data_IF_889389736145
#
_entry.id   IF_889389736145
#
_cell.length_a   1.000
_cell.length_b   1.000
_cell.length_c   1.000
_cell.angle_alpha   90.00
_cell.angle_beta   90.00
_cell.angle_gamma   90.00
#
_symmetry.space_group_name_H-M   'P 1'
#
loop_
_entity.id
_entity.type
_entity.pdbx_description
1 polymer ?
#
# COMPACT_ATOMS: atom_id res chain seq x y z
N UNK A 1 3.45 4.55 48.76
CA UNK A 1 2.46 5.12 47.40
C UNK A 1 2.63 6.21 46.44
N UNK A 2 3.00 6.09 45.70
CA UNK A 2 3.60 7.22 45.03
C UNK A 2 2.51 7.62 43.65
N UNK A 3 2.41 8.62 43.25
CA UNK A 3 1.35 9.08 41.91
C UNK A 3 1.16 7.92 40.85
N UNK A 4 2.74 7.22 40.98
CA UNK A 4 2.79 6.16 39.85
C UNK A 4 2.62 5.02 39.73
N UNK A 5 1.76 4.30 40.94
CA UNK A 5 0.76 3.42 41.16
C UNK A 5 -0.23 3.39 41.09
N UNK A 6 -1.15 4.43 39.89
CA UNK A 6 -2.49 5.17 39.85
C UNK A 6 -2.06 5.49 38.43
N UNK A 7 -1.06 5.29 37.85
CA UNK A 7 -0.74 4.96 36.12
C UNK A 7 -1.12 3.89 35.33
N UNK A 8 -2.24 3.87 34.87
CA UNK A 8 -2.48 2.29 33.80
C UNK A 8 -1.36 2.11 32.99
N UNK A 9 -0.22 1.44 32.96
CA UNK A 9 1.05 0.66 32.74
C UNK A 9 0.44 0.31 31.56
N UNK A 10 -0.42 -0.37 31.89
CA UNK A 10 -1.06 -1.89 30.94
C UNK A 10 -1.49 -1.36 29.72
N UNK A 11 -2.37 -0.14 29.77
CA UNK A 11 -2.73 0.59 28.57
C UNK A 11 -1.47 1.05 28.04
N UNK A 12 -0.26 1.86 28.89
CA UNK A 12 0.41 2.56 27.58
C UNK A 12 1.58 1.21 27.07
N UNK A 13 1.75 -0.06 27.51
CA UNK A 13 2.54 -1.17 26.85
C UNK A 13 1.73 -0.87 25.89
N UNK A 14 0.20 -1.69 25.58
CA UNK A 14 -0.69 -2.61 24.86
C UNK A 14 -0.61 -0.99 23.39
N UNK A 15 -0.83 0.07 23.74
CA UNK A 15 -0.69 1.39 22.78
C UNK A 15 0.71 1.26 21.71
N UNK A 16 1.82 0.98 23.16
CA UNK A 16 3.20 1.02 22.38
C UNK A 16 3.64 -0.26 21.44
N UNK A 17 2.73 -1.34 22.17
CA UNK A 17 2.97 -3.13 21.33
C UNK A 17 2.58 -2.58 19.88
N UNK A 18 1.13 -2.37 20.16
CA UNK A 18 0.18 -2.24 18.81
C UNK A 18 0.74 -1.22 17.89
N UNK A 19 1.60 -0.16 18.33
CA UNK A 19 2.13 0.76 17.55
C UNK A 19 3.30 0.21 16.81
N UNK A 20 3.82 -0.50 17.23
CA UNK A 20 5.14 -0.90 16.73
C UNK A 20 4.81 -1.80 15.95
N UNK A 21 3.61 -2.64 16.27
CA UNK A 21 3.06 -3.82 15.17
C UNK A 21 2.91 -3.36 13.73
N UNK A 22 2.02 -2.30 14.16
CA UNK A 22 1.53 -1.41 12.33
C UNK A 22 2.59 -0.73 11.76
N UNK A 23 3.78 0.11 12.47
CA UNK A 23 4.78 -0.06 12.17
C UNK A 23 5.57 -0.91 11.41
N UNK A 24 5.88 -2.45 12.04
CA UNK A 24 6.84 -3.34 11.06
C UNK A 24 5.59 -3.97 10.03
N UNK A 25 4.49 -3.88 10.23
CA UNK A 25 3.68 -3.83 9.20
C UNK A 25 3.68 -3.01 7.81
N UNK A 26 3.83 -1.77 8.12
CA UNK A 26 3.65 -1.02 6.95
C UNK A 26 4.97 -0.87 6.35
N UNK A 27 6.12 -1.34 7.24
CA UNK A 27 7.30 -1.19 7.04
C UNK A 27 7.48 -2.24 5.59
N UNK A 28 6.88 -3.90 6.38
CA UNK A 28 6.73 -4.81 5.31
C UNK A 28 6.03 -4.52 3.97
N UNK A 29 4.84 -3.77 4.01
CA UNK A 29 4.06 -3.40 3.10
C UNK A 29 5.16 -2.68 1.94
N UNK A 30 5.56 -1.78 2.53
CA UNK A 30 6.68 -0.62 1.45
C UNK A 30 7.84 -1.33 0.81
N UNK A 31 8.94 -2.59 1.80
CA UNK A 31 9.27 -3.74 0.94
C UNK A 31 8.59 -4.14 -0.33
N UNK A 32 7.29 -5.25 0.12
CA UNK A 32 6.82 -5.81 -1.37
C UNK A 32 6.87 -4.95 -2.25
N UNK A 33 5.97 -3.30 -2.12
CA UNK A 33 5.54 -2.50 -2.83
C UNK A 33 6.71 -2.18 -3.88
N UNK A 34 8.01 -2.05 -3.14
CA UNK A 34 9.58 -1.63 -4.01
C UNK A 34 10.05 -3.25 -4.45
N UNK A 35 9.97 -4.48 -4.31
CA UNK A 35 10.26 -5.98 -4.69
C UNK A 35 9.42 -5.90 -6.07
N UNK A 36 8.19 -5.24 -6.01
CA UNK A 36 7.30 -5.58 -7.36
C UNK A 36 7.54 -4.04 -8.44
N UNK A 37 7.86 -3.02 -8.05
CA UNK A 37 8.76 -2.04 -8.67
C UNK A 37 9.77 -2.36 -9.66
N UNK A 38 10.79 -3.16 -8.57
CA UNK A 38 11.99 -4.08 -8.76
C UNK A 38 11.66 -4.82 -9.76
N UNK A 39 10.69 -5.31 -10.02
CA UNK A 39 10.73 -6.58 -11.13
C UNK A 39 9.89 -5.99 -12.35
N UNK A 40 8.86 -5.15 -12.28
CA UNK A 40 8.75 -4.37 -13.43
C UNK A 40 9.94 -3.62 -14.01
N UNK A 41 10.52 -2.79 -13.21
CA UNK A 41 11.80 -2.35 -14.21
C UNK A 41 12.86 -3.25 -14.48
N UNK A 42 13.38 -4.34 -14.05
CA UNK A 42 14.18 -5.47 -14.72
C UNK A 42 13.28 -5.98 -15.93
N UNK A 43 11.88 -6.06 -15.82
CA UNK A 43 11.03 -6.64 -16.67
C UNK A 43 11.27 -5.60 -17.85
N UNK A 44 11.11 -4.36 -18.05
CA UNK A 44 11.29 -2.98 -18.96
C UNK A 44 12.47 -3.04 -19.58
N UNK A 45 13.75 -3.87 -18.99
CA UNK A 45 14.86 -4.22 -19.48
C UNK A 45 14.93 -5.01 -20.44
N UNK A 46 14.78 -6.38 -19.65
CA UNK A 46 14.40 -7.25 -20.58
C UNK A 46 13.78 -7.04 -21.90
N UNK A 47 12.41 -6.50 -21.87
CA UNK A 47 11.92 -5.82 -23.11
C UNK A 47 12.47 -4.92 -23.89
N UNK A 48 13.10 -3.99 -23.32
CA UNK A 48 14.44 -3.07 -24.21
C UNK A 48 15.60 -3.91 -25.04
N UNK A 49 15.86 -5.14 -24.56
CA UNK A 49 16.66 -5.57 -25.21
C UNK A 49 16.32 -6.59 -25.70
N UNK A 50 14.93 -6.78 -25.76
CA UNK A 50 14.21 -7.22 -27.02
C UNK A 50 14.00 -6.84 -28.39
N UNK A 51 13.68 -5.49 -27.95
CA UNK A 51 12.79 -4.29 -29.07
C UNK A 51 14.83 -4.19 -29.83
N UNK A 52 15.66 -3.89 -29.39
CA UNK A 52 16.65 -3.85 -30.00
C UNK A 52 17.37 -5.02 -30.62
N UNK A 53 17.06 -6.26 -30.68
CA UNK A 53 17.23 -7.10 -30.98
C UNK A 53 16.47 -7.31 -32.58
N UNK A 54 14.96 -6.65 -32.26
CA UNK A 54 14.19 -6.72 -34.00
C UNK A 54 15.12 -6.73 -35.07
N UNK A 55 14.87 -7.81 -35.60
CA UNK A 55 15.02 -7.35 -37.62
C UNK A 55 14.42 -6.89 -38.09
N UNK A 56 14.57 -5.48 -38.79
CA UNK A 56 13.73 -5.10 -39.83
C UNK A 56 13.58 -5.45 -40.88
N UNK A 57 12.36 -5.64 -41.03
CA UNK A 57 11.77 -6.09 -42.26
C UNK A 57 11.92 -5.00 -43.48
N UNK A 58 12.79 -5.22 -44.41
CA UNK A 58 12.96 -4.63 -45.19
C UNK A 58 11.62 -4.10 -46.30
N UNK A 59 11.21 -3.21 -45.88
CA UNK A 59 10.00 -2.76 -47.09
C UNK A 59 10.25 -3.26 -48.51
N UNK A 60 11.68 -4.00 -48.94
CA UNK A 60 11.37 -4.51 -49.84
C UNK A 60 10.81 -6.25 -50.08
N UNK A 61 10.27 -6.36 -49.09
CA UNK A 61 9.83 -7.95 -49.19
C UNK A 61 8.59 -8.33 -50.02
N UNK A 62 7.83 -7.40 -50.41
CA UNK A 62 6.57 -7.42 -51.07
C UNK A 62 6.92 -7.17 -52.69
N UNK A 63 7.74 -5.69 -52.89
CA UNK A 63 8.28 -5.84 -53.82
C UNK A 63 9.01 -7.52 -55.12
N UNK A 64 9.89 -7.32 -53.41
CA UNK A 64 10.57 -9.21 -53.93
C UNK A 64 10.31 -9.88 -54.89
N UNK A 65 8.49 -10.27 -53.81
CA UNK A 65 8.11 -11.48 -54.12
C UNK A 65 6.93 -11.09 -55.51
N UNK A 66 6.99 -9.97 -55.69
CA UNK A 66 6.41 -9.97 -56.74
C UNK A 66 7.33 -10.21 -58.11
N UNK A 67 8.07 -9.08 -58.03
CA UNK A 67 9.37 -9.23 -59.16
C UNK A 67 9.71 -10.44 -59.58
N UNK A 68 9.78 -11.24 -58.61
CA UNK A 68 10.55 -12.76 -58.44
C UNK A 68 9.43 -13.92 -59.14
N UNK A 69 8.21 -13.33 -58.30
CA UNK A 69 7.23 -14.45 -59.48
C UNK A 69 7.17 -14.07 -61.42
N UNK A 70 7.19 -13.09 -61.52
CA UNK A 70 6.87 -12.46 -62.86
C UNK A 70 8.10 -12.50 -63.46
N UNK A 71 9.03 -12.82 -62.78
CA UNK A 71 10.44 -13.03 -63.88
C UNK A 71 10.14 -14.52 -63.20
N UNK A 72 10.14 -15.54 -62.84
CA UNK A 72 9.79 -17.00 -62.84
C UNK A 72 8.19 -17.33 -64.23
N UNK A 73 7.52 -16.55 -64.00
CA UNK A 73 6.70 -16.84 -65.08
C UNK A 73 6.73 -16.24 -66.42
N UNK A 74 7.46 -15.35 -66.75
CA UNK A 74 8.18 -14.84 -68.18
C UNK A 74 9.31 -15.83 -68.47
N UNK A 75 9.79 -16.35 -67.87
CA UNK A 75 10.66 -17.29 -68.20
C UNK A 75 10.02 -19.16 -68.38
N UNK A 76 8.98 -19.08 -67.47
CA UNK A 76 8.49 -20.32 -68.18
C UNK A 76 7.20 -20.50 -69.51
N UNK A 77 6.74 -18.63 -69.67
CA UNK A 77 6.16 -18.92 -70.90
C UNK A 77 7.01 -19.17 -71.78
N UNK A 78 8.66 -18.26 -71.94
CA UNK A 78 9.19 -18.45 -72.55
C UNK A 78 9.66 -20.34 -73.24
N UNK A 79 9.95 -20.82 -72.44
CA UNK A 79 10.13 -22.32 -72.32
C UNK A 79 8.79 -22.56 -72.78
N UNK A 80 7.61 -22.51 -72.78
CA UNK A 80 6.51 -23.23 -72.94
C UNK A 80 6.62 -22.82 -74.88
N UNK A 81 6.88 -21.57 -75.16
CA UNK A 81 6.88 -20.90 -76.60
C UNK A 81 7.47 -21.77 -77.26
N UNK A 82 8.95 -21.86 -76.86
CA UNK A 82 9.96 -22.92 -77.45
C UNK A 82 9.60 -24.25 -77.75
N UNK A 83 8.93 -25.41 -76.40
CA UNK A 83 8.64 -26.47 -76.23
C UNK A 83 7.03 -26.43 -77.44
N UNK A 84 6.69 -25.57 -77.52
CA UNK A 84 5.49 -25.72 -78.44
C UNK A 84 5.83 -25.37 -80.14
N UNK A 85 7.02 -24.76 -80.19
CA UNK A 85 7.47 -24.47 -81.25
C UNK A 85 8.03 -26.02 -82.31
N UNK A 86 9.29 -26.47 -81.19
CA UNK A 86 9.60 -27.71 -81.27
C UNK A 86 8.76 -28.82 -81.55
N UNK A 87 7.23 -28.64 -80.64
CA UNK A 87 6.89 -29.58 -80.82
C UNK A 87 6.08 -29.21 -82.61
N UNK A 88 5.66 -28.29 -82.75
CA UNK A 88 5.39 -27.96 -84.56
C UNK A 88 6.20 -28.35 -85.41
N UNK A 89 7.70 -28.29 -85.32
CA UNK A 89 8.51 -28.37 -86.12
C UNK A 89 8.65 -30.38 -86.30
N UNK A 90 8.43 -30.81 -85.64
CA UNK A 90 8.57 -32.51 -85.08
C UNK A 90 7.32 -32.94 -85.56
N UNK A 91 6.18 -32.03 -85.60
CA UNK A 91 4.64 -32.48 -86.13
C UNK A 91 4.95 -32.30 -87.84
N UNK A 92 5.58 -30.93 -88.50
CA UNK A 92 5.64 -30.23 -89.74
C UNK A 92 6.61 -31.88 -90.49
N UNK A 93 8.06 -32.17 -90.02
CA UNK A 93 8.96 -33.08 -90.61
C UNK A 93 8.09 -34.35 -90.41
N UNK A 94 7.71 -34.94 -89.54
CA UNK A 94 6.63 -36.08 -89.44
C UNK A 94 5.41 -36.00 -90.34
N UNK A 95 5.11 -35.18 -90.49
CA UNK A 95 4.06 -34.99 -91.97
C UNK A 95 4.72 -35.29 -93.14
N UNK A 96 5.98 -34.40 -93.41
CA UNK A 96 6.65 -34.86 -94.71
C UNK A 96 7.24 -35.96 -94.62
N UNK A 97 7.82 -36.67 -93.50
CA UNK A 97 7.76 -38.19 -93.79
C UNK A 97 6.96 -39.05 -94.27
N UNK A 98 5.46 -38.64 -93.68
CA UNK A 98 4.77 -39.44 -94.06
C UNK A 98 3.92 -39.21 -96.15
N UNK A 99 4.42 -38.04 -96.15
CA UNK A 99 3.80 -38.03 -97.55
C UNK A 99 5.21 -38.79 -98.42
N UNK A 100 6.60 -38.59 -98.25
CA UNK A 100 7.64 -39.06 -98.69
C UNK A 100 7.68 -40.68 -98.80
N UNK A 101 6.26 -41.09 -97.99
CA UNK A 101 6.60 -42.72 -97.89
C UNK A 101 5.27 -43.44 -98.64
N UNK A 102 4.19 -41.81 -99.05
CA UNK A 102 3.36 -42.53 -99.50
C UNK A 102 3.44 -42.12 -101.14
N UNK A 103 3.48 -41.27 -101.71
CA UNK A 103 4.00 -40.94 -103.28
C UNK A 103 5.14 -41.79 -103.80
N UNK A 104 4.90 -42.16 -104.86
CA UNK A 104 6.15 -42.44 -106.22
C UNK A 104 6.38 -41.46 -106.33
N UNK A 105 7.98 -41.83 -106.79
CA UNK A 105 9.23 -40.45 -107.14
C UNK A 105 8.83 -39.59 -108.13
N UNK A 106 8.19 -39.29 -109.24
CA UNK A 106 8.06 -38.60 -109.84
C UNK A 106 6.81 -37.28 -109.97
N UNK A 107 6.07 -37.14 -108.63
CA UNK A 107 5.71 -36.10 -108.04
C UNK A 107 5.98 -34.97 -106.80
N UNK A 108 7.24 -35.31 -106.42
CA UNK A 108 7.90 -34.87 -105.55
C UNK A 108 8.30 -33.54 -105.67
N UNK A 109 7.73 -32.57 -105.39
CA UNK A 109 7.70 -30.68 -105.18
C UNK A 109 7.52 -30.56 -103.76
N UNK A 110 7.74 -30.69 -102.66
CA UNK A 110 7.39 -30.43 -101.22
C UNK A 110 8.95 -29.63 -101.28
N UNK A 111 8.87 -27.97 -100.66
CA UNK A 111 10.28 -27.33 -100.64
C UNK A 111 10.69 -28.01 -99.14
N UNK A 112 11.30 -28.33 -98.88
CA UNK A 112 11.98 -28.77 -98.27
C UNK A 112 13.05 -27.67 -97.01
N UNK A 113 13.74 -26.95 -97.54
CA UNK A 113 14.51 -25.40 -97.54
C UNK A 113 14.36 -25.31 -96.14
N UNK A 114 13.07 -24.99 -95.85
CA UNK A 114 12.53 -24.30 -94.34
C UNK A 114 12.94 -25.09 -93.12
N UNK A 115 12.37 -26.16 -93.62
CA UNK A 115 12.49 -27.60 -92.48
C UNK A 115 14.45 -27.79 -92.19
N UNK A 116 14.88 -27.84 -93.26
CA UNK A 116 16.37 -27.98 -93.30
C UNK A 116 17.02 -26.30 -92.33
N UNK A 117 16.61 -25.40 -92.76
CA UNK A 117 16.74 -24.26 -91.34
C UNK A 117 17.06 -24.24 -90.56
N UNK A 118 15.23 -24.77 -89.66
CA UNK A 118 14.37 -24.71 -89.03
C UNK A 118 15.67 -25.84 -87.81
N UNK A 119 15.38 -26.76 -88.60
CA UNK A 119 17.00 -28.10 -87.96
C UNK A 119 18.27 -27.55 -87.49
N UNK A 120 18.75 -26.56 -88.57
CA UNK A 120 19.92 -26.15 -88.55
C UNK A 120 19.95 -24.84 -86.88
N UNK A 121 18.35 -24.93 -86.94
CA UNK A 121 18.49 -23.45 -85.50
C UNK A 121 17.96 -24.01 -83.87
N UNK A 122 17.37 -25.43 -84.02
CA UNK A 122 17.26 -26.62 -83.08
C UNK A 122 18.21 -26.35 -82.17
N UNK A 123 19.61 -26.37 -82.52
CA UNK A 123 20.86 -26.42 -81.06
C UNK A 123 20.96 -24.94 -80.65
N UNK A 124 20.51 -24.01 -81.02
CA UNK A 124 20.52 -22.73 -80.67
C UNK A 124 19.11 -22.00 -79.58
N UNK A 125 18.30 -23.30 -79.91
CA UNK A 125 16.94 -23.19 -79.45
C UNK A 125 17.04 -23.89 -78.10
N UNK A 126 17.97 -24.92 -78.22
CA UNK A 126 17.80 -26.11 -77.05
C UNK A 126 18.90 -25.17 -76.51
N UNK A 127 20.26 -24.15 -76.49
CA UNK A 127 20.77 -23.70 -75.93
C UNK A 127 19.75 -22.35 -75.03
N UNK A 128 18.89 -22.02 -75.79
CA UNK A 128 18.12 -21.15 -75.23
C UNK A 128 17.30 -21.87 -74.12
N UNK A 129 16.71 -22.80 -74.18
CA UNK A 129 15.82 -23.59 -73.13
C UNK A 129 16.48 -23.98 -71.98
N UNK A 130 17.78 -24.34 -72.48
CA UNK A 130 19.11 -24.59 -71.34
C UNK A 130 19.25 -23.23 -70.25
N UNK A 131 19.79 -22.06 -71.09
CA UNK A 131 19.42 -20.67 -70.46
C UNK A 131 18.02 -20.57 -69.15
N UNK A 132 16.77 -20.70 -69.98
CA UNK A 132 15.69 -20.04 -68.97
C UNK A 132 15.56 -21.12 -68.09
N UNK A 133 16.05 -22.79 -68.16
CA UNK A 133 15.98 -23.61 -67.07
C UNK A 133 16.94 -23.09 -66.32
N UNK A 134 17.94 -23.17 -66.10
CA UNK A 134 19.30 -22.08 -65.04
C UNK A 134 18.66 -21.08 -64.65
N UNK A 135 18.30 -20.17 -65.27
CA UNK A 135 17.34 -18.91 -64.85
C UNK A 135 16.79 -19.13 -63.79
N UNK A 136 15.31 -19.87 -63.66
CA UNK A 136 14.36 -20.39 -63.18
C UNK A 136 14.89 -21.72 -61.60
N UNK A 137 15.68 -22.15 -62.11
CA UNK A 137 16.60 -22.63 -60.74
C UNK A 137 17.18 -22.00 -60.11
N UNK A 138 17.90 -20.76 -60.26
CA UNK A 138 18.78 -19.37 -59.64
C UNK A 138 17.58 -18.89 -58.97
N UNK A 139 16.38 -18.95 -59.74
CA UNK A 139 15.32 -18.19 -58.84
C UNK A 139 14.74 -18.56 -57.96
N UNK A 140 14.69 -20.48 -57.95
CA UNK A 140 14.30 -21.53 -56.97
C UNK A 140 14.65 -21.31 -55.47
N UNK A 141 16.06 -21.30 -56.10
CA UNK A 141 16.85 -21.12 -54.71
C UNK A 141 17.10 -20.30 -54.15
N UNK A 142 16.98 -18.81 -54.99
CA UNK A 142 17.01 -17.71 -53.87
C UNK A 142 15.68 -17.46 -53.26
N UNK A 143 13.97 -17.68 -53.64
CA UNK A 143 13.01 -17.90 -53.34
C UNK A 143 13.13 -18.84 -51.91
N UNK A 144 13.72 -19.94 -51.90
CA UNK A 144 13.72 -20.52 -51.11
C UNK A 144 14.94 -20.11 -49.94
N UNK A 145 15.84 -19.43 -49.94
CA UNK A 145 17.01 -19.12 -49.56
C UNK A 145 16.19 -17.75 -48.49
N UNK A 146 15.45 -17.43 -49.16
CA UNK A 146 14.39 -15.97 -48.78
C UNK A 146 13.26 -16.45 -47.47
N UNK A 147 12.71 -17.57 -48.03
CA UNK A 147 11.65 -18.76 -47.65
C UNK A 147 12.41 -18.42 -46.16
N UNK A 148 12.76 -19.43 -46.27
CA UNK A 148 13.82 -19.71 -44.73
C UNK A 148 14.41 -18.41 -43.64
N UNK A 149 14.93 -17.56 -44.15
CA UNK A 149 15.13 -16.41 -43.77
C UNK A 149 13.66 -15.46 -43.17
N UNK A 150 12.59 -15.46 -44.06
CA UNK A 150 11.20 -15.23 -43.33
C UNK A 150 10.70 -16.12 -42.32
N UNK A 151 10.88 -17.47 -42.54
CA UNK A 151 10.19 -18.35 -41.31
C UNK A 151 11.37 -17.88 -39.97
N UNK A 152 12.46 -17.85 -39.90
CA UNK A 152 13.28 -17.16 -38.91
C UNK A 152 12.83 -15.91 -38.02
N UNK A 153 12.80 -15.26 -39.08
CA UNK A 153 12.18 -14.04 -38.57
C UNK A 153 10.69 -14.10 -37.70
N UNK A 154 9.77 -14.69 -38.06
CA UNK A 154 8.25 -15.50 -37.98
C UNK A 154 8.18 -16.11 -36.90
N UNK A 155 9.45 -16.67 -36.93
CA UNK A 155 9.68 -17.51 -35.37
C UNK A 155 9.92 -16.51 -34.06
N UNK A 156 10.94 -15.93 -34.45
CA UNK A 156 11.28 -14.56 -33.32
C UNK A 156 10.22 -13.64 -33.01
N UNK A 157 9.44 -13.50 -34.36
CA UNK A 157 8.07 -12.42 -33.81
C UNK A 157 7.59 -13.31 -32.98
N UNK A 158 7.22 -14.30 -33.14
CA UNK A 158 6.27 -15.33 -32.41
C UNK A 158 6.72 -15.34 -31.13
N UNK A 159 7.74 -15.15 -30.78
CA UNK A 159 8.64 -15.47 -29.34
C UNK A 159 8.53 -13.94 -28.76
N UNK A 160 8.41 -13.33 -29.65
CA UNK A 160 8.29 -11.51 -29.05
C UNK A 160 7.08 -11.58 -28.30
N UNK A 161 6.22 -11.84 -29.13
CA UNK A 161 4.51 -11.78 -28.73
C UNK A 161 4.07 -12.93 -27.61
N UNK A 162 4.99 -13.89 -27.76
CA UNK A 162 4.66 -14.48 -26.28
C UNK A 162 4.82 -13.88 -25.08
N UNK A 163 6.26 -13.25 -25.27
CA UNK A 163 6.78 -12.89 -24.24
C UNK A 163 6.10 -11.15 -23.69
N UNK A 164 5.57 -10.79 -25.12
CA UNK A 164 4.53 -9.47 -24.57
C UNK A 164 3.48 -10.07 -23.77
N UNK A 165 2.70 -11.08 -24.57
CA UNK A 165 1.58 -11.62 -23.54
C UNK A 165 1.16 -12.17 -21.94
N UNK A 166 2.93 -12.75 -21.96
CA UNK A 166 3.34 -13.20 -20.64
C UNK A 166 3.68 -11.99 -19.59
N UNK A 167 3.99 -11.48 -20.61
CA UNK A 167 4.70 -9.85 -19.66
C UNK A 167 2.97 -8.93 -19.15
N UNK A 168 1.64 -8.89 -20.22
CA UNK A 168 0.29 -8.12 -19.78
C UNK A 168 -0.18 -8.85 -18.65
N UNK A 169 -0.24 -10.09 -18.81
CA UNK A 169 -0.21 -11.26 -17.23
C UNK A 169 0.36 -10.67 -16.16
N UNK A 170 1.70 -10.72 -16.20
CA UNK A 170 2.57 -10.31 -14.83
C UNK A 170 2.67 -8.67 -14.66
N UNK A 171 2.35 -7.43 -15.80
CA UNK A 171 2.06 -6.21 -15.32
C UNK A 171 0.81 -5.98 -14.66
N UNK A 172 -0.32 -6.79 -14.86
CA UNK A 172 -2.13 -6.78 -14.73
C UNK A 172 -1.63 -7.45 -13.37
N UNK A 173 -0.73 -8.68 -12.97
CA UNK A 173 -0.68 -8.72 -11.34
C UNK A 173 -0.13 -7.93 -10.11
N UNK A 174 0.95 -7.04 -10.91
CA UNK A 174 1.71 -6.08 -10.20
C UNK A 174 0.98 -4.94 -9.91
N UNK A 175 -0.38 -4.46 -10.98
CA UNK A 175 -0.90 -3.53 -10.82
C UNK A 175 -2.24 -3.46 -9.97
N UNK A 176 -2.84 -4.86 -9.99
CA UNK A 176 -3.34 -5.53 -8.53
C UNK A 176 -2.85 -5.39 -7.15
N UNK A 177 -2.01 -6.11 -7.26
CA UNK A 177 -0.62 -6.23 -5.80
C UNK A 177 -0.66 -4.59 -5.46
N UNK A 178 0.10 -3.38 -5.93
CA UNK A 178 0.09 -2.42 -5.72
C UNK A 178 -1.45 -1.50 -5.46
N UNK A 179 -2.15 -2.03 -6.35
CA UNK A 179 -3.67 -1.35 -5.32
C UNK A 179 -4.05 -2.06 -4.18
N UNK A 180 -4.20 -3.54 -4.03
CA UNK A 180 -3.97 -3.78 -2.66
C UNK A 180 -3.46 -3.11 -2.03
N UNK A 181 -2.09 -3.35 -1.67
CA UNK A 181 -1.07 -2.57 -0.97
C UNK A 181 -1.09 -1.39 -0.58
N UNK A 182 -1.73 -0.21 -1.62
CA UNK A 182 -2.01 1.45 -0.99
C UNK A 182 -3.54 0.91 -0.33
N UNK A 183 -4.81 0.34 -0.43
CA UNK A 183 -5.63 0.00 0.70
C UNK A 183 -5.22 -0.20 1.71
N UNK A 184 -4.44 -1.55 1.61
CA UNK A 184 -3.82 -1.55 3.43
C UNK A 184 -3.14 -1.02 3.69
N UNK A 185 -1.97 0.05 3.02
CA UNK A 185 -1.11 0.85 3.39
C UNK A 185 -2.25 2.58 4.33
N UNK A 186 -3.59 2.57 3.69
CA UNK A 186 -4.39 3.75 3.80
C UNK A 186 -4.88 3.29 5.46
N UNK A 187 -5.42 2.01 5.46
CA UNK A 187 -6.33 1.43 6.36
C UNK A 187 -5.02 1.60 7.71
N UNK A 188 -4.29 1.21 7.19
CA UNK A 188 -3.25 1.11 8.84
C UNK A 188 -2.55 2.07 8.92
N UNK A 189 -2.91 3.14 7.94
CA UNK A 189 -2.10 4.75 8.71
C UNK A 189 -3.27 5.13 9.39
N UNK A 190 -4.47 4.96 8.89
CA UNK A 190 -5.90 5.58 10.02
C UNK A 190 -5.50 5.19 10.96
N UNK A 191 -5.25 3.65 11.27
CA UNK A 191 -4.91 2.78 12.53
C UNK A 191 -3.42 3.29 13.57
N UNK A 192 -2.70 3.98 12.45
CA UNK A 192 -1.46 4.64 13.75
C UNK A 192 -2.33 5.65 13.74
N UNK A 193 -2.75 6.45 12.72
CA UNK A 193 -3.43 8.35 13.49
C UNK A 193 -3.93 8.00 14.59
N UNK A 194 -4.92 6.79 15.15
CA UNK A 194 -5.64 6.85 15.56
C UNK A 194 -5.17 6.53 16.78
N UNK A 195 -4.06 5.58 17.41
CA UNK A 195 -3.26 5.37 18.30
C UNK A 195 -2.30 6.45 18.31
N UNK A 196 -1.66 7.46 17.78
CA UNK A 196 -1.33 8.92 17.85
C UNK A 196 -2.28 9.45 18.55
N UNK A 197 -3.44 10.07 18.57
CA UNK A 197 -4.37 10.90 19.15
C UNK A 197 -4.84 10.49 20.53
N UNK A 198 -4.89 8.70 20.59
CA UNK A 198 -4.87 8.12 22.06
C UNK A 198 -3.71 8.48 22.59
N UNK A 199 -2.52 8.48 22.54
CA UNK A 199 -1.00 9.11 22.86
C UNK A 199 -0.83 10.88 23.56
N UNK A 200 -1.47 11.24 22.56
CA UNK A 200 -1.91 12.74 23.24
C UNK A 200 -3.19 12.93 24.04
N UNK A 201 -4.15 12.47 23.90
CA UNK A 201 -5.19 12.27 25.15
C UNK A 201 -4.46 12.22 26.46
N UNK A 202 -3.67 10.69 26.04
CA UNK A 202 -3.03 10.31 27.28
C UNK A 202 -2.67 11.15 28.03
N UNK A 203 -1.26 11.66 27.36
CA UNK A 203 -0.73 12.44 27.97
C UNK A 203 -1.49 14.24 28.44
N UNK A 204 -2.36 14.18 27.72
CA UNK A 204 -3.18 15.88 28.59
C UNK A 204 -3.98 15.10 29.45
N UNK A 205 -4.41 13.92 29.60
CA UNK A 205 -4.88 13.76 31.11
C UNK A 205 -4.32 13.11 31.99
N UNK A 206 -2.97 12.85 31.94
CA UNK A 206 -1.96 12.57 32.78
C UNK A 206 -1.76 14.01 33.17
N UNK A 207 -1.58 15.06 32.46
CA UNK A 207 -1.32 16.35 33.01
C UNK A 207 -2.37 16.82 33.74
N UNK A 208 -3.73 17.13 33.25
CA UNK A 208 -4.69 17.16 34.15
C UNK A 208 -4.70 16.74 35.50
N UNK A 209 -3.98 15.46 35.64
CA UNK A 209 -4.48 14.32 36.54
C UNK A 209 -3.13 15.18 37.73
N UNK A 210 -2.04 15.46 37.05
CA UNK A 210 -0.73 15.47 38.19
C UNK A 210 -1.63 17.11 38.73
N UNK A 211 -2.18 18.26 37.97
CA UNK A 211 -2.59 19.79 38.39
C UNK A 211 -3.60 19.38 39.27
N UNK A 212 -4.41 18.16 39.43
CA UNK A 212 -5.79 17.92 40.38
C UNK A 212 -4.68 17.58 41.59
N UNK A 213 -4.10 16.74 41.20
CA UNK A 213 -3.57 16.17 42.78
C UNK A 213 -2.76 17.15 43.47
N UNK A 214 -1.98 18.41 42.91
CA UNK A 214 -1.85 19.48 43.70
C UNK A 214 -2.76 20.40 43.82
N UNK A 215 -4.54 20.86 43.41
CA UNK A 215 -5.54 20.83 43.85
C UNK A 215 -5.72 20.42 45.35
N UNK A 216 -5.69 19.11 45.05
CA UNK A 216 -6.23 17.84 46.44
C UNK A 216 -5.18 18.30 47.64
N UNK A 217 -4.07 18.54 47.20
CA UNK A 217 -3.14 18.93 48.56
C UNK A 217 -3.27 20.34 48.89
N UNK A 218 -3.84 21.25 48.20
CA UNK A 218 -4.11 22.44 48.95
C UNK A 218 -5.64 22.35 49.48
N UNK A 219 -6.38 22.01 49.09
CA UNK A 219 -7.98 21.39 49.47
C UNK A 219 -7.82 20.65 50.79
N UNK A 220 -6.76 19.63 51.16
CA UNK A 220 -6.72 19.06 52.49
C UNK A 220 -6.11 20.36 53.20
N UNK A 221 -5.28 20.70 52.59
CA UNK A 221 -4.41 21.84 53.54
C UNK A 221 -5.97 22.76 54.00
N UNK A 222 -6.54 23.51 53.34
CA UNK A 222 -7.83 24.05 53.24
C UNK A 222 -8.76 23.71 54.84
N UNK A 223 -8.86 22.05 54.33
CA UNK A 223 -9.94 21.61 55.43
C UNK A 223 -9.29 21.28 56.57
N UNK A 224 -8.11 21.46 56.90
CA UNK A 224 -7.12 21.16 58.38
C UNK A 224 -7.38 22.72 59.01
N UNK A 225 -7.14 23.92 57.92
CA UNK A 225 -7.37 25.39 58.61
C UNK A 225 -8.65 25.47 58.82
N UNK A 226 -9.85 24.75 58.22
CA UNK A 226 -11.16 25.43 58.71
C UNK A 226 -11.46 24.46 60.17
N UNK A 227 -11.31 23.29 60.10
CA UNK A 227 -11.13 22.31 61.32
C UNK A 227 -10.74 23.03 62.51
N UNK A 228 -9.13 23.56 62.15
CA UNK A 228 -8.49 24.45 63.35
C UNK A 228 -9.56 25.51 63.62
N UNK A 229 -10.00 25.73 62.59
CA UNK A 229 -10.44 27.29 63.34
C UNK A 229 -12.22 27.14 64.32
N UNK A 230 -13.18 25.99 63.98
CA UNK A 230 -14.07 25.24 64.50
C UNK A 230 -13.47 24.86 65.53
N UNK A 231 -12.41 24.44 66.24
CA UNK A 231 -11.96 23.88 67.06
C UNK A 231 -11.66 25.19 67.82
N UNK A 232 -10.84 26.38 67.43
CA UNK A 232 -10.71 27.59 68.49
C UNK A 232 -11.90 28.00 68.90
N UNK A 233 -12.83 28.21 67.99
CA UNK A 233 -14.08 28.57 68.23
C UNK A 233 -14.93 27.77 68.87
N UNK A 234 -15.03 26.59 69.18
CA UNK A 234 -15.41 25.83 69.91
C UNK A 234 -14.79 25.57 71.16
N UNK A 235 -13.84 25.68 71.54
CA UNK A 235 -13.05 26.19 73.10
C UNK A 235 -13.26 27.00 73.34
N UNK A 236 -13.69 28.14 72.58
CA UNK A 236 -13.84 29.57 73.33
C UNK A 236 -15.42 29.75 73.95
N UNK A 237 -16.34 28.41 72.86
CA UNK A 237 -17.63 29.07 73.78
C UNK A 237 -17.39 27.80 74.58
N UNK A 238 -16.63 26.56 74.75
CA UNK A 238 -16.58 25.77 75.97
C UNK A 238 -16.39 26.52 77.34
N UNK A 239 -14.92 27.66 76.97
CA UNK A 239 -14.70 28.43 78.06
C UNK A 239 -15.84 29.16 78.86
N UNK A 240 -16.21 29.90 78.07
CA UNK A 240 -17.44 30.89 77.81
C UNK A 240 -18.87 30.07 78.72
N UNK A 241 -19.12 28.94 78.20
CA UNK A 241 -20.02 28.36 78.94
C UNK A 241 -19.52 27.70 80.11
N UNK A 242 -18.05 27.29 80.62
CA UNK A 242 -18.08 27.33 81.81
C UNK A 242 -17.68 27.76 82.85
N UNK A 243 -17.24 28.99 82.52
CA UNK A 243 -17.28 30.22 83.57
C UNK A 243 -18.73 30.90 83.85
N UNK A 244 -20.21 30.79 82.95
CA UNK A 244 -21.32 31.43 83.38
C UNK A 244 -21.41 29.74 84.30
N UNK A 245 -21.29 28.86 84.12
CA UNK A 245 -21.68 27.64 85.11
C UNK A 245 -20.97 27.82 86.44
N UNK A 246 -19.71 28.44 86.53
CA UNK A 246 -18.93 28.21 87.80
C UNK A 246 -19.72 29.67 88.61
N UNK A 247 -19.96 30.73 87.68
CA UNK A 247 -20.80 31.91 88.32
C UNK A 247 -22.09 31.45 89.04
N UNK A 248 -22.79 30.96 88.12
CA UNK A 248 -24.16 30.23 88.82
C UNK A 248 -24.08 29.61 90.10
N UNK A 249 -23.15 28.23 89.49
CA UNK A 249 -22.99 27.50 90.66
C UNK A 249 -22.73 28.47 92.07
N UNK A 250 -21.53 29.95 91.95
CA UNK A 250 -21.27 30.23 93.44
C UNK A 250 -22.71 31.49 93.76
N UNK A 251 -23.20 31.91 92.58
CA UNK A 251 -24.29 32.82 93.30
C UNK A 251 -25.67 31.49 94.32
N UNK A 252 -25.72 30.29 93.69
CA UNK A 252 -26.46 29.65 94.29
C UNK A 252 -25.71 29.13 95.46
N UNK A 253 -24.48 29.05 95.89
CA UNK A 253 -23.56 28.61 96.76
C UNK A 253 -24.21 30.04 97.85
N UNK A 254 -23.99 31.28 97.66
CA UNK A 254 -24.28 32.60 98.13
C UNK A 254 -25.38 32.58 98.85
N UNK A 255 -26.52 32.05 97.76
CA UNK A 255 -28.10 32.49 98.64
C UNK A 255 -28.32 31.07 98.94
N UNK A 256 -28.05 29.87 98.89
CA UNK A 256 -28.01 28.49 100.05
C UNK A 256 -27.08 29.50 101.45
N UNK A 257 -26.08 29.56 101.65
CA UNK A 257 -25.22 29.93 102.64
C UNK A 257 -26.45 30.99 103.41
N UNK A 258 -26.84 32.19 102.67
CA UNK A 258 -27.53 33.35 103.32
C UNK A 258 -29.00 33.02 103.32
N UNK A 259 -29.35 32.35 102.96
CA UNK A 259 -30.86 32.37 102.94
C UNK A 259 -31.39 30.36 103.17
N UNK A 260 -30.77 29.51 103.01
CA UNK A 260 -31.49 28.09 103.19
C UNK A 260 -31.51 27.71 104.61
N UNK A 261 -30.94 28.29 106.08
CA UNK A 261 -31.38 28.12 107.23
C UNK A 261 -32.36 28.56 107.85
N UNK A 262 -33.20 29.29 106.78
CA UNK A 262 -34.55 29.75 106.75
C UNK A 262 -35.52 29.43 105.78
N UNK A 263 -35.12 28.43 105.11
CA UNK A 263 -35.69 27.92 103.87
C UNK A 263 -36.15 26.78 104.04
N UNK A 264 -37.72 26.11 104.12
CA UNK A 264 -37.86 24.68 103.99
C UNK A 264 -37.58 24.10 102.54
N UNK A 265 -37.43 22.79 103.10
CA UNK A 265 -36.62 22.14 101.47
C UNK A 265 -38.08 21.95 101.10
N UNK A 266 -38.86 21.45 101.72
CA UNK A 266 -40.52 21.08 100.90
C UNK A 266 -40.60 22.49 99.84
N UNK A 267 -40.42 23.73 99.92
CA UNK A 267 -41.44 25.05 99.17
C UNK A 267 -40.92 24.80 97.61
N UNK A 268 -39.49 24.64 97.79
CA UNK A 268 -39.19 23.64 96.35
C UNK A 268 -37.74 23.00 96.49
N UNK A 269 -38.36 22.02 95.79
CA UNK A 269 -37.72 20.72 95.48
C UNK A 269 -36.15 20.82 94.87
N UNK A 270 -36.81 21.46 93.72
CA UNK A 270 -35.47 21.47 92.60
C UNK A 270 -34.55 23.07 92.72
N UNK A 271 -34.45 23.43 93.83
CA UNK A 271 -33.58 24.40 94.15
C UNK A 271 -32.43 23.70 94.40
N UNK A 272 -32.36 22.91 94.72
CA UNK A 272 -31.36 21.91 95.57
C UNK A 272 -30.29 21.25 94.55
N UNK A 273 -31.11 21.23 93.16
CA UNK A 273 -30.49 20.17 92.01
C UNK A 273 -29.22 21.59 91.47
N UNK A 274 -28.34 20.61 90.97
CA UNK A 274 -26.79 20.99 90.41
C UNK A 274 -27.48 22.30 89.28
N UNK A 275 -26.21 23.24 89.27
CA UNK A 275 -26.78 23.92 87.84
C UNK A 275 -26.47 23.11 86.24
N UNK A 276 -27.07 23.45 85.43
CA UNK A 276 -26.75 22.62 84.11
C UNK A 276 -25.38 22.78 83.38
N UNK A 277 -25.55 21.99 82.99
CA UNK A 277 -24.04 21.62 82.52
C UNK A 277 -24.34 21.92 80.54
N UNK A 278 -23.89 22.47 80.13
CA UNK A 278 -23.49 22.68 78.35
C UNK A 278 -21.88 22.19 78.31
N UNK A 279 -21.52 21.52 77.39
CA UNK A 279 -21.08 20.95 76.70
C UNK A 279 -20.79 20.96 75.08
N UNK A 280 -19.84 21.53 74.46
CA UNK A 280 -19.27 21.36 73.06
C UNK A 280 -18.50 19.89 72.14
N UNK A 281 -19.30 19.30 71.50
CA UNK A 281 -18.34 18.09 71.18
C UNK A 281 -18.77 18.02 69.67
N UNK A 282 -17.56 18.29 69.02
CA UNK A 282 -17.64 17.79 67.54
C UNK A 282 -18.52 16.04 67.29
N UNK A 283 -19.23 16.30 66.16
CA UNK A 283 -19.82 15.26 65.65
C UNK A 283 -19.35 14.05 65.05
N UNK A 284 -18.22 14.43 63.90
CA UNK A 284 -17.37 13.64 63.26
C UNK A 284 -15.96 14.21 63.63
N UNK A 285 -14.84 13.33 63.94
CA UNK A 285 -13.79 13.56 63.49
C UNK A 285 -13.23 13.43 62.10
N UNK A 286 -12.64 14.35 61.71
CA UNK A 286 -11.72 14.34 60.47
C UNK A 286 -10.77 13.19 60.10
N UNK A 287 -10.55 12.46 59.39
CA UNK A 287 -9.57 11.64 59.13
C UNK A 287 -8.52 11.93 57.72
N UNK A 288 -8.63 12.80 58.00
CA UNK A 288 -7.72 14.05 56.80
C UNK A 288 -6.29 13.21 56.45
N UNK A 289 -5.30 13.10 56.04
CA UNK A 289 -3.82 12.63 56.14
C UNK A 289 -3.27 14.35 56.25
N UNK A 290 -2.17 13.79 57.13
CA UNK A 290 -1.72 15.63 57.54
C UNK A 290 -0.41 15.45 56.44
N UNK A 291 -1.12 16.66 55.92
CA UNK A 291 0.52 17.49 54.87
C UNK A 291 1.05 17.98 55.27
N UNK A 292 2.38 18.44 54.85
CA UNK A 292 3.38 19.50 55.44
C UNK A 292 3.37 20.58 54.58
N UNK A 293 3.57 21.66 55.26
CA UNK A 293 4.10 22.74 54.67
C UNK A 293 4.09 23.27 53.59
N UNK A 294 5.48 22.34 53.35
CA UNK A 294 6.49 22.20 52.62
C UNK A 294 5.55 21.96 51.35
N UNK A 295 5.35 20.57 51.11
CA UNK A 295 4.29 19.92 50.15
C UNK A 295 3.27 21.16 49.97
N UNK A 296 2.70 21.85 50.55
CA UNK A 296 1.38 23.15 49.88
C UNK A 296 2.00 23.80 49.30
N UNK A 297 3.22 24.38 49.70
CA UNK A 297 3.99 25.44 49.09
C UNK A 297 4.73 24.95 47.34
N UNK A 298 5.16 23.87 47.80
CA UNK A 298 5.46 23.02 46.54
C UNK A 298 3.92 22.89 45.44
N UNK A 299 3.31 22.62 45.77
CA UNK A 299 1.99 22.69 45.36
C UNK A 299 1.63 23.81 44.61
N UNK A 300 1.29 24.92 45.32
CA UNK A 300 1.37 26.85 44.86
C UNK A 300 1.94 26.34 43.82
N UNK A 301 3.07 26.89 44.30
CA UNK A 301 4.73 26.69 42.96
C UNK A 301 4.52 26.21 41.97
N UNK A 302 4.11 25.02 41.75
CA UNK A 302 4.20 24.21 40.56
C UNK A 302 2.69 24.45 40.08
N UNK A 303 1.36 25.24 40.46
CA UNK A 303 0.28 25.38 39.71
C UNK A 303 0.66 26.89 39.07
N UNK A 304 1.18 27.32 39.90
CA UNK A 304 1.90 29.09 39.41
C UNK A 304 2.67 28.85 38.18
N UNK A 305 3.52 28.00 38.07
CA UNK A 305 4.37 28.19 36.75
C UNK A 305 3.51 27.37 35.49
N UNK A 306 2.40 26.16 35.71
CA UNK A 306 1.39 25.78 34.80
C UNK A 306 0.89 27.00 34.38
N UNK A 307 0.26 28.16 34.81
CA UNK A 307 -0.52 28.95 34.34
C UNK A 307 0.36 30.22 33.55
N UNK A 308 1.51 30.03 33.32
CA UNK A 308 2.28 30.82 32.72
C UNK A 308 2.82 30.42 31.41
N UNK A 309 3.23 28.93 31.43
CA UNK A 309 3.17 28.38 29.92
C UNK A 309 2.48 28.42 29.43
#
# INVERSE_FOLDING_TARGET
>A
MTLYDYIDEQSVASLKKNTQLELAYLKDLLRDSLNDCKKLNNWLEDFNSLNNSSITFEESGFTYSIETRQRQEDETNRMADVLLSLARHYDQVSSVLKVCQSQSEDEFNIDISVLEKDTDEIPSVLEDLEESLQMIEAISEDVKIRNQLYASVQNELVNLLTKIDECSSEISKIVENIKSTKLEFSRRRSSLEGFSDELYNLVAWYHEFSSSYHHLVIEIDRRHRVEKYHQEIAEDYSKALQELHLAEERERHLFFEQYGPYLPMDLCPSIAELPVLYEIRPDALSNLPDISAKSVKEAITRLSNEQQS
#
